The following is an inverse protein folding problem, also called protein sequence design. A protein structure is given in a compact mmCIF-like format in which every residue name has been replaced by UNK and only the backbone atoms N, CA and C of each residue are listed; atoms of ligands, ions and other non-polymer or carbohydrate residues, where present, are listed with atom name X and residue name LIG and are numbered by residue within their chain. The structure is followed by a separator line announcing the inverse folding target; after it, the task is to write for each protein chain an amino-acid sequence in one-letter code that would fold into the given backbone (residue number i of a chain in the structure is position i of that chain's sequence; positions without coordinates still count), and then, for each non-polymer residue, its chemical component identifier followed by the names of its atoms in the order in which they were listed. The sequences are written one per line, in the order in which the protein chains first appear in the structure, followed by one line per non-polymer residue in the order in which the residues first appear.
data_IF_549070895614
#
_entry.id   IF_549070895614
#
_cell.length_a   1.000
_cell.length_b   1.000
_cell.length_c   1.000
_cell.angle_alpha   90.00
_cell.angle_beta   90.00
_cell.angle_gamma   90.00
#
_symmetry.space_group_name_H-M   'P 1'
#
loop_
_entity.id
_entity.type
_entity.pdbx_description
1 polymer ?
#
# COMPACT_ATOMS: atom_id res chain seq x y z
N UNK A 1 -0.53 -19.94 11.68
CA UNK A 1 -0.48 -18.93 11.36
C UNK A 1 -1.91 -18.41 10.25
N UNK A 2 -2.32 -17.62 11.04
CA UNK A 2 -3.53 -16.92 9.91
C UNK A 2 -2.85 -15.52 9.95
N UNK A 3 -2.13 -15.44 9.12
CA UNK A 3 -1.54 -14.35 8.42
C UNK A 3 -2.99 -13.19 7.72
N UNK A 4 -3.15 -12.42 7.77
CA UNK A 4 -4.27 -11.61 7.35
C UNK A 4 -3.98 -11.62 5.75
N UNK A 5 -5.66 -12.19 5.12
CA UNK A 5 -5.64 -12.15 4.30
C UNK A 5 -5.63 -10.24 3.51
N UNK A 6 -4.69 -10.57 2.24
CA UNK A 6 -5.19 -9.40 1.64
C UNK A 6 -6.42 -8.99 1.31
N UNK A 7 -6.41 -7.47 1.24
CA UNK A 7 -7.59 -6.40 1.52
C UNK A 7 -7.59 -5.73 -0.20
N UNK A 8 -8.83 -5.73 -0.20
CA UNK A 8 -8.61 -3.94 -1.65
C UNK A 8 -8.14 -2.79 -0.94
N UNK A 9 -7.19 -1.90 -1.59
CA UNK A 9 -7.02 -0.69 -1.39
C UNK A 9 -8.16 0.27 -0.76
N UNK A 10 -9.13 0.26 -1.76
CA UNK A 10 -10.55 0.50 -1.38
C UNK A 10 -10.83 0.84 -0.26
N UNK A 11 -11.01 -0.74 0.86
CA UNK A 11 -11.34 -0.71 2.01
C UNK A 11 -9.98 -0.45 3.23
N UNK A 12 -8.60 0.04 2.63
CA UNK A 12 -7.67 0.54 3.59
C UNK A 12 -8.26 1.37 4.76
N UNK A 13 -7.65 0.63 6.21
CA UNK A 13 -8.46 1.44 7.03
C UNK A 13 -6.96 2.79 6.97
N UNK A 14 -7.46 4.08 7.66
CA UNK A 14 -7.06 5.22 7.20
C UNK A 14 -6.34 5.81 9.00
N UNK A 15 -6.76 5.01 9.73
CA UNK A 15 -6.67 5.41 11.09
C UNK A 15 -5.50 4.60 11.83
N UNK A 16 -4.93 3.85 11.09
CA UNK A 16 -4.08 2.41 11.78
C UNK A 16 -2.78 2.20 10.75
N UNK A 17 -2.04 1.57 11.47
CA UNK A 17 -0.98 0.67 10.30
C UNK A 17 -1.11 0.01 9.23
N UNK A 18 -0.60 -0.42 8.30
CA UNK A 18 -1.00 -1.72 7.47
C UNK A 18 0.00 -1.86 6.40
N UNK A 19 0.46 -3.01 6.22
CA UNK A 19 0.73 -3.78 5.21
C UNK A 19 0.48 -3.50 4.14
N UNK A 20 1.46 -3.10 2.98
CA UNK A 20 1.22 -2.74 1.60
C UNK A 20 1.42 -3.84 0.73
N UNK A 21 0.70 -4.49 -0.50
CA UNK A 21 1.31 -5.16 -1.30
C UNK A 21 1.32 -3.79 -2.66
N UNK A 22 2.25 -3.84 -3.29
CA UNK A 22 2.47 -2.88 -4.19
C UNK A 22 3.12 -3.63 -5.64
N UNK A 23 2.88 -3.46 -6.93
CA UNK A 23 3.54 -3.45 -7.96
C UNK A 23 3.95 -2.38 -8.89
N UNK A 24 5.15 -2.87 -9.79
CA UNK A 24 5.50 -2.13 -10.21
C UNK A 24 6.22 -2.66 -11.64
N UNK A 25 5.91 -1.96 -12.86
CA UNK A 25 6.17 -2.63 -14.34
C UNK A 25 7.37 -2.14 -14.08
N UNK A 26 8.87 -3.17 -14.50
CA UNK A 26 10.35 -3.00 -15.00
C UNK A 26 10.00 -2.47 -15.87
N UNK A 27 11.33 -1.80 -16.37
CA UNK A 27 11.89 -1.36 -18.11
C UNK A 27 11.53 -2.56 -18.67
N UNK A 28 10.91 -2.66 -20.36
CA UNK A 28 11.44 -3.74 -20.81
C UNK A 28 9.79 -4.24 -20.92
N UNK A 29 8.76 -3.65 -20.32
CA UNK A 29 7.38 -4.32 -20.80
C UNK A 29 6.82 -5.57 -19.79
N UNK A 30 7.48 -6.65 -19.50
CA UNK A 30 7.85 -8.42 -19.86
C UNK A 30 7.07 -8.76 -18.05
N UNK A 31 7.82 -7.62 -17.20
CA UNK A 31 8.49 -8.16 -16.10
C UNK A 31 7.44 -7.36 -15.05
N UNK A 32 6.39 -7.77 -14.58
CA UNK A 32 5.40 -7.61 -13.16
C UNK A 32 6.26 -7.90 -11.98
N UNK A 33 6.67 -7.02 -11.12
CA UNK A 33 7.49 -7.12 -9.66
C UNK A 33 6.05 -6.83 -8.69
N UNK A 34 6.32 -7.75 -7.58
CA UNK A 34 4.99 -7.26 -6.38
C UNK A 34 6.17 -7.25 -4.89
N UNK A 35 5.67 -6.69 -4.49
CA UNK A 35 6.44 -5.94 -3.21
C UNK A 35 5.75 -6.24 -2.18
N UNK A 36 5.89 -6.04 -0.27
CA UNK A 36 5.43 -5.80 0.75
C UNK A 36 6.10 -4.47 1.12
N UNK A 37 5.46 -3.60 1.58
CA UNK A 37 6.07 -2.63 2.44
C UNK A 37 5.21 -2.62 3.70
N UNK A 38 5.82 -2.95 4.49
CA UNK A 38 5.50 -3.11 6.10
C UNK A 38 5.06 -1.69 6.96
N UNK A 39 4.16 -1.54 8.06
CA UNK A 39 3.73 -0.87 8.82
C UNK A 39 3.75 0.75 8.09
N UNK A 40 3.03 0.52 6.65
CA UNK A 40 2.61 2.19 6.14
C UNK A 40 1.40 2.24 6.64
N UNK A 41 1.42 3.85 6.75
CA UNK A 41 0.11 4.47 7.06
C UNK A 41 -0.68 5.44 6.16
N UNK A 42 -1.56 5.84 6.77
CA UNK A 42 -2.23 6.96 5.69
C UNK A 42 -1.28 8.29 6.26
N UNK A 43 -1.13 9.02 5.60
CA UNK A 43 -0.82 10.34 6.37
C UNK A 43 -1.68 11.72 6.44
N UNK A 44 -2.20 12.17 7.26
CA UNK A 44 -3.00 13.42 7.53
C UNK A 44 -2.77 14.71 6.86
N UNK A 45 -1.20 15.23 5.66
CA UNK A 45 -1.04 15.83 5.33
C UNK A 45 -1.21 16.83 3.83
N UNK A 46 -2.60 16.08 3.79
CA UNK A 46 -3.90 16.65 2.73
C UNK A 46 -4.78 17.18 3.47
N UNK A 47 -5.29 18.20 3.29
CA UNK A 47 -6.39 18.84 4.01
C UNK A 47 -7.71 17.85 3.93
N UNK A 48 -8.18 17.89 5.03
CA UNK A 48 -9.19 17.21 5.81
C UNK A 48 -9.75 16.57 4.73
N UNK A 49 -10.26 17.24 3.68
CA UNK A 49 -11.43 17.04 3.07
C UNK A 49 -11.05 15.77 1.77
N UNK A 50 -9.56 15.75 1.71
CA UNK A 50 -8.98 14.97 0.75
C UNK A 50 -7.63 13.96 1.49
N UNK A 51 -7.75 12.92 2.20
CA UNK A 51 -6.87 12.02 2.91
C UNK A 51 -6.12 11.69 1.74
N UNK A 52 -4.93 11.89 1.07
CA UNK A 52 -3.96 11.96 -0.11
C UNK A 52 -3.48 10.10 0.70
N UNK A 53 -3.78 9.17 0.43
CA UNK A 53 -2.98 7.67 0.63
C UNK A 53 -1.41 7.94 0.40
N UNK A 54 -0.69 7.20 1.44
CA UNK A 54 0.56 7.83 1.78
C UNK A 54 1.42 6.99 0.60
N UNK A 55 1.09 5.93 -0.18
CA UNK A 55 1.88 5.28 -1.31
C UNK A 55 2.69 6.27 -1.56
N UNK A 56 2.36 7.83 -1.91
CA UNK A 56 3.49 8.36 -2.41
C UNK A 56 4.98 8.19 -1.88
N UNK A 57 5.25 7.53 -0.66
CA UNK A 57 6.31 6.70 -0.41
C UNK A 57 6.84 5.65 -0.90
N UNK A 58 6.04 5.19 -1.77
CA UNK A 58 7.04 4.13 -2.76
C UNK A 58 7.66 4.64 -3.90
N UNK A 59 8.61 3.66 -3.62
CA UNK A 59 9.67 4.58 -4.93
C UNK A 59 8.85 4.77 -6.77
N UNK A 60 9.02 5.39 -7.19
CA UNK A 60 8.38 5.69 -8.24
C UNK A 60 8.43 4.65 -9.06
N UNK A 61 7.35 4.28 -9.62
CA UNK A 61 6.64 3.48 -10.20
C UNK A 61 5.98 2.11 -9.83
N UNK A 62 5.88 2.29 -8.49
CA UNK A 62 5.35 1.32 -7.99
C UNK A 62 3.83 2.04 -7.62
N UNK A 63 2.65 0.79 -7.71
CA UNK A 63 1.31 1.49 -7.33
C UNK A 63 0.91 0.22 -6.45
N UNK A 64 -0.09 0.70 -5.17
CA UNK A 64 -0.51 -0.25 -4.23
C UNK A 64 -1.51 -1.14 -4.64
N UNK A 65 -1.67 -2.30 -4.67
CA UNK A 65 -3.06 -3.17 -4.95
C UNK A 65 -3.50 -3.65 -4.16
N UNK A 66 -3.22 -4.03 -2.95
CA UNK A 66 -3.86 -4.86 -1.90
C UNK A 66 -3.08 -4.10 -0.43
N UNK A 67 -3.90 -4.42 0.74
CA UNK A 67 -3.27 -4.27 2.02
C UNK A 67 -3.74 -4.96 3.01
N UNK A 68 -3.15 -5.34 4.26
CA UNK A 68 -3.54 -5.91 5.23
C UNK A 68 -3.13 -5.78 6.44
N UNK A 69 -3.46 -5.84 7.67
CA UNK A 69 -2.91 -5.62 9.48
C UNK A 69 -1.77 -6.17 9.46
N UNK A 70 -1.13 -5.59 9.66
CA UNK A 70 0.62 -5.11 10.36
C UNK A 70 0.56 -6.69 11.09
N UNK A 71 1.08 -7.58 10.70
CA UNK A 71 1.44 -8.96 12.13
C UNK A 71 1.24 -8.31 12.63
N UNK A 72 1.08 -9.23 14.08
CA UNK A 72 2.25 -8.75 15.63
C UNK A 72 3.25 -8.51 15.82
#
# INVERSE_FOLDING_TARGET
MTGSAWQPMAAAPRDRRIDLQAERWMAGGERLRVEVFAGCKWNPGGTVRHPAPYWRRLPTGWTATAWREVAP
#
